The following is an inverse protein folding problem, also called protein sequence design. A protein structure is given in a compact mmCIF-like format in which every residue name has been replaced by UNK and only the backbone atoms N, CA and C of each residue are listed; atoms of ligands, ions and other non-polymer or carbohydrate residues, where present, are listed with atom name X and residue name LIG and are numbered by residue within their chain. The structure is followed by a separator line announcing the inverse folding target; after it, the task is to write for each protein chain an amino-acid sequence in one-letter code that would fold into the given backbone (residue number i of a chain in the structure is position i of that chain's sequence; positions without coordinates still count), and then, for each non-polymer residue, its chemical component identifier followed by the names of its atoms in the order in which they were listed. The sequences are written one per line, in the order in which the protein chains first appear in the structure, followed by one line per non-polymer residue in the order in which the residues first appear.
data_IF_027023982988
#
_entry.id   IF_027023982988
#
_cell.length_a   1.000
_cell.length_b   1.000
_cell.length_c   1.000
_cell.angle_alpha   90.00
_cell.angle_beta   90.00
_cell.angle_gamma   90.00
#
_symmetry.space_group_name_H-M   'P 1'
#
loop_
_entity.id
_entity.type
_entity.pdbx_description
1 polymer ?
#
# COMPACT_ATOMS: atom_id res chain seq x y z
N UNK A 1 17.02 -7.29 15.41
CA UNK A 1 16.65 -7.75 13.45
C UNK A 1 15.40 -7.85 12.42
N UNK A 2 14.47 -8.38 13.19
CA UNK A 2 13.30 -8.80 12.29
C UNK A 2 12.21 -8.36 12.46
N UNK A 3 12.16 -6.66 13.32
CA UNK A 3 10.97 -6.07 13.41
C UNK A 3 11.42 -4.67 12.24
N UNK A 4 12.74 -4.11 11.69
CA UNK A 4 13.35 -3.79 10.93
C UNK A 4 13.18 -4.02 9.73
N UNK A 5 12.79 -5.12 9.25
CA UNK A 5 12.86 -5.94 7.70
C UNK A 5 11.35 -6.20 7.61
N UNK A 6 10.42 -6.63 9.14
CA UNK A 6 9.25 -6.87 8.75
C UNK A 6 8.14 -5.42 8.76
N UNK A 7 8.76 -4.34 9.17
CA UNK A 7 8.18 -2.66 8.65
C UNK A 7 8.86 -2.80 7.27
N UNK A 8 10.12 -2.81 6.88
CA UNK A 8 9.92 -2.48 5.54
C UNK A 8 9.07 -3.24 4.41
N UNK A 9 9.35 -4.93 4.54
CA UNK A 9 8.20 -5.84 3.78
C UNK A 9 6.60 -4.92 3.98
N UNK A 10 6.18 -5.13 5.65
CA UNK A 10 5.06 -4.02 5.41
C UNK A 10 4.33 -3.03 4.50
N UNK A 11 6.20 -2.19 4.43
CA UNK A 11 5.51 -1.00 4.54
C UNK A 11 5.66 -0.80 2.38
N UNK A 12 5.80 -2.26 1.72
CA UNK A 12 6.41 -2.47 0.60
C UNK A 12 5.42 -2.67 0.00
N UNK A 13 4.34 -3.11 0.69
CA UNK A 13 2.93 -2.83 0.04
C UNK A 13 2.24 -1.98 -0.25
N UNK A 14 2.79 -0.77 0.13
CA UNK A 14 1.88 0.30 0.23
C UNK A 14 2.63 0.95 -0.43
N UNK A 15 3.98 0.58 -1.64
CA UNK A 15 4.79 1.60 -2.24
C UNK A 15 3.92 1.88 -3.63
N UNK A 16 3.11 1.55 -3.77
CA UNK A 16 2.93 2.34 -5.10
C UNK A 16 1.76 3.39 -5.14
N UNK A 17 1.66 3.97 -3.32
CA UNK A 17 0.85 4.97 -3.02
C UNK A 17 1.83 5.91 -2.44
N UNK A 18 3.17 5.56 -2.27
CA UNK A 18 4.51 6.71 -1.64
C UNK A 18 5.41 6.85 -2.49
N UNK A 19 4.92 8.70 -2.64
CA UNK A 19 6.02 8.84 -4.17
C UNK A 19 7.27 8.92 -3.69
N UNK A 20 8.03 8.43 -4.51
CA UNK A 20 9.46 8.14 -4.27
C UNK A 20 10.06 6.80 -3.29
N UNK A 21 9.19 6.43 -3.03
CA UNK A 21 9.06 4.92 -2.33
C UNK A 21 10.18 4.12 -2.24
N UNK A 22 11.01 4.05 -3.45
CA UNK A 22 12.21 3.51 -3.86
C UNK A 22 13.71 4.28 -3.30
N UNK A 23 13.48 5.65 -2.82
CA UNK A 23 14.49 6.19 -2.61
C UNK A 23 14.41 6.12 -0.95
N UNK A 24 13.37 5.72 -0.70
CA UNK A 24 13.04 6.06 1.33
C UNK A 24 13.70 4.89 1.89
N UNK A 25 13.13 3.34 1.12
CA UNK A 25 13.30 2.36 1.33
C UNK A 25 14.68 1.41 0.92
N UNK A 26 15.51 2.23 -0.21
CA UNK A 26 16.53 1.48 -0.30
C UNK A 26 18.21 1.97 0.34
N UNK A 27 17.30 3.03 1.73
CA UNK A 27 18.32 3.79 2.97
C UNK A 27 18.33 2.02 3.76
N UNK A 28 16.60 1.87 4.38
CA UNK A 28 16.04 0.68 5.30
C UNK A 28 16.80 -0.16 4.59
N UNK A 29 16.86 -0.45 3.18
CA UNK A 29 17.35 -1.97 2.72
C UNK A 29 18.60 -2.27 3.60
N UNK A 30 19.49 -0.94 3.30
CA UNK A 30 20.61 -1.23 3.00
C UNK A 30 21.14 -1.78 5.15
N UNK A 31 20.24 -1.38 5.87
CA UNK A 31 20.23 -2.26 7.69
C UNK A 31 20.16 -3.05 7.44
N UNK A 32 19.32 -3.99 6.51
CA UNK A 32 18.61 -5.31 6.17
C UNK A 32 19.76 -6.25 5.90
N UNK A 33 20.69 -5.62 5.26
CA UNK A 33 21.77 -6.72 4.59
C UNK A 33 22.51 -7.68 5.33
N UNK A 34 22.95 -8.74 5.23
CA UNK A 34 23.54 -9.69 6.51
C UNK A 34 24.80 -9.79 6.57
N UNK A 35 25.37 -8.47 5.77
CA UNK A 35 26.87 -7.81 5.99
C UNK A 35 27.25 -6.73 6.38
N UNK A 36 25.92 -5.99 6.83
CA UNK A 36 25.80 -4.15 7.53
C UNK A 36 25.91 -4.42 8.67
N UNK A 37 27.15 -4.32 9.33
CA UNK A 37 26.84 -3.63 10.96
C UNK A 37 25.45 -2.63 11.57
N UNK A 38 24.84 -3.48 11.65
CA UNK A 38 23.45 -2.53 11.98
C UNK A 38 23.95 -0.86 13.03
N UNK A 39 23.42 0.09 12.52
CA UNK A 39 24.32 0.85 13.13
C UNK A 39 22.44 2.19 13.30
N UNK A 40 22.07 2.35 13.95
CA UNK A 40 20.65 3.53 13.97
C UNK A 40 21.12 4.19 14.12
N UNK A 41 21.77 5.53 13.13
CA UNK A 41 22.08 6.28 12.67
C UNK A 41 20.49 7.92 12.42
N UNK A 42 20.86 9.01 12.74
CA UNK A 42 19.85 10.12 12.59
C UNK A 42 18.99 9.95 11.01
N UNK A 43 19.85 9.78 10.27
CA UNK A 43 19.45 9.65 8.84
C UNK A 43 18.29 8.37 8.44
N UNK A 44 18.50 7.43 9.02
CA UNK A 44 17.84 6.48 9.48
C UNK A 44 16.58 6.74 9.96
N UNK A 45 16.32 7.34 11.29
CA UNK A 45 15.50 8.05 11.94
C UNK A 45 14.69 8.71 11.72
N UNK A 46 14.88 9.42 10.83
CA UNK A 46 14.51 10.37 9.70
C UNK A 46 14.06 9.74 8.43
N UNK A 47 14.79 9.50 7.82
CA UNK A 47 13.95 8.16 6.77
C UNK A 47 12.70 7.50 7.11
N UNK A 48 12.67 6.93 8.47
CA UNK A 48 11.76 6.24 8.77
C UNK A 48 10.28 6.42 9.27
N UNK A 49 10.80 7.96 9.66
CA UNK A 49 9.90 8.83 10.52
C UNK A 49 9.24 9.52 9.03
N UNK A 50 9.57 9.91 8.21
CA UNK A 50 9.28 9.85 7.00
C UNK A 50 8.75 9.03 5.94
N UNK A 51 9.00 7.68 6.30
CA UNK A 51 8.25 6.48 5.59
C UNK A 51 6.91 6.56 6.39
N UNK A 52 7.05 6.54 7.96
CA UNK A 52 5.64 6.30 8.67
C UNK A 52 4.55 7.64 8.20
N UNK A 53 5.15 8.58 7.91
CA UNK A 53 4.49 9.90 7.63
C UNK A 53 3.63 9.97 6.26
N UNK A 54 4.29 9.40 5.14
CA UNK A 54 4.19 8.91 3.92
C UNK A 54 2.69 8.12 4.03
N UNK A 55 3.23 7.46 4.92
CA UNK A 55 2.11 6.10 5.02
C UNK A 55 1.02 6.25 5.57
N UNK A 56 0.87 7.01 6.77
CA UNK A 56 -0.33 8.15 7.64
C UNK A 56 -0.55 8.92 6.55
N UNK A 57 -0.38 9.48 5.64
CA UNK A 57 -0.98 10.67 4.59
C UNK A 57 -1.14 10.23 3.34
N UNK A 58 -0.68 9.21 3.40
CA UNK A 58 -1.25 8.62 2.15
C UNK A 58 -3.00 8.26 1.80
N UNK A 59 -3.20 8.71 0.55
CA UNK A 59 -4.62 8.75 1.03
C UNK A 59 -5.65 7.59 0.42
N UNK A 60 -4.45 6.39 0.91
CA UNK A 60 -5.47 4.77 1.00
C UNK A 60 -5.66 4.51 2.52
N UNK A 61 -5.02 5.29 3.58
CA UNK A 61 -5.37 5.07 5.21
C UNK A 61 -6.07 6.49 5.19
N UNK A 62 -6.63 7.42 4.20
CA UNK A 62 -7.99 8.61 4.62
C UNK A 62 -9.11 7.50 4.41
N UNK A 63 -9.04 5.85 4.16
CA UNK A 63 -9.82 5.03 3.84
C UNK A 63 -10.52 4.89 5.29
N UNK A 64 -9.79 5.17 6.40
CA UNK A 64 -9.91 4.70 7.61
C UNK A 64 -10.51 6.08 8.43
N UNK A 65 -10.61 7.35 7.81
CA UNK A 65 -11.03 8.48 8.87
C UNK A 65 -12.83 7.90 9.15
N UNK A 66 -12.58 7.80 10.11
CA UNK A 66 -14.14 7.10 11.05
C UNK A 66 -15.27 8.66 10.72
N UNK A 67 -16.26 7.49 10.31
CA UNK A 67 -17.07 8.59 10.09
C UNK A 67 -17.45 8.78 8.74
N UNK A 68 -16.93 8.23 7.88
CA UNK A 68 -17.14 9.02 6.04
C UNK A 68 -18.06 7.38 5.34
N UNK A 69 -18.85 7.37 4.47
CA UNK A 69 -19.51 6.72 4.24
C UNK A 69 -18.96 5.92 3.05
N UNK A 70 -18.32 4.54 2.14
CA UNK A 70 -18.04 4.20 1.21
C UNK A 70 -19.20 3.61 -0.05
N UNK A 71 -19.33 3.71 -0.62
CA UNK A 71 -20.01 3.30 -2.07
C UNK A 71 -19.23 2.43 -2.86
N UNK A 72 -19.97 1.32 -3.08
CA UNK A 72 -19.33 0.40 -3.70
C UNK A 72 -20.96 0.30 -4.94
N UNK A 73 -19.94 0.77 -6.09
CA UNK A 73 -20.72 0.34 -7.52
C UNK A 73 -19.86 -1.16 -8.51
N UNK A 74 -21.33 -2.02 -8.41
CA UNK A 74 -20.71 -3.10 -8.90
C UNK A 74 -21.55 -3.14 -10.13
N UNK A 75 -20.51 -3.92 -11.26
CA UNK A 75 -21.42 -3.72 -12.59
C UNK A 75 -21.00 -5.53 -13.41
N UNK A 76 -21.66 -6.26 -12.87
CA UNK A 76 -21.73 -7.54 -13.43
C UNK A 76 -21.80 -8.05 -15.09
N UNK A 77 -20.93 -8.58 -15.60
CA UNK A 77 -21.45 -9.14 -17.13
C UNK A 77 -21.15 -10.12 -17.24
N UNK A 78 -21.61 -10.94 -18.24
CA UNK A 78 -21.52 -12.76 -18.34
C UNK A 78 -19.86 -12.53 -18.60
N UNK A 79 -19.07 -11.74 -18.74
CA UNK A 79 -17.48 -11.76 -19.30
C UNK A 79 -16.60 -11.10 -17.89
N UNK A 80 -17.26 -10.84 -17.44
CA UNK A 80 -16.31 -10.26 -15.57
C UNK A 80 -17.61 -9.32 -15.18
N UNK A 81 -16.83 -9.24 -14.18
CA UNK A 81 -17.17 -8.22 -12.88
C UNK A 81 -16.01 -7.11 -12.90
N UNK A 82 -16.97 -5.41 -13.08
CA UNK A 82 -16.28 -4.36 -12.65
C UNK A 82 -16.80 -4.44 -11.64
N UNK A 83 -16.01 -3.72 -10.48
CA UNK A 83 -16.48 -2.68 -9.45
C UNK A 83 -15.61 -1.31 -8.74
N UNK A 84 -16.33 -0.23 -8.27
CA UNK A 84 -15.50 0.86 -8.51
C UNK A 84 -15.74 1.43 -6.94
N UNK A 85 -14.97 1.89 -6.14
CA UNK A 85 -14.83 1.92 -5.05
C UNK A 85 -15.11 3.95 -4.78
N UNK A 86 -15.91 4.44 -4.20
CA UNK A 86 -16.21 5.83 -4.11
C UNK A 86 -16.14 6.24 -2.51
N UNK A 87 -15.74 7.08 -2.10
CA UNK A 87 -15.63 8.00 -0.70
C UNK A 87 -16.22 9.37 -0.85
N UNK A 88 -16.59 9.92 -0.30
CA UNK A 88 -17.53 11.10 -0.07
C UNK A 88 -17.50 11.97 -1.36
N UNK A 89 -17.62 10.86 -2.75
CA UNK A 89 -17.98 11.51 -4.08
C UNK A 89 -16.78 11.36 -5.05
N UNK A 90 -15.34 11.09 -4.22
CA UNK A 90 -14.25 10.73 -4.96
C UNK A 90 -14.21 9.65 -5.53
N UNK A 91 -13.89 9.05 -6.53
CA UNK A 91 -13.21 8.05 -6.59
C UNK A 91 -11.90 7.23 -6.53
N UNK A 92 -11.83 6.15 -5.64
CA UNK A 92 -10.79 5.91 -4.89
C UNK A 92 -10.05 4.76 -5.83
N UNK A 93 -10.80 3.46 -6.09
CA UNK A 93 -10.16 2.83 -6.84
C UNK A 93 -11.15 2.27 -7.80
N UNK A 94 -10.74 1.72 -8.80
CA UNK A 94 -11.44 0.40 -9.90
C UNK A 94 -10.76 -1.05 -9.85
N UNK A 95 -11.48 -2.04 -9.51
CA UNK A 95 -11.31 -3.42 -9.98
C UNK A 95 -12.00 -4.18 -10.75
N UNK A 96 -11.12 -4.88 -11.78
CA UNK A 96 -12.10 -5.84 -12.74
C UNK A 96 -11.60 -7.17 -12.90
N UNK A 97 -12.37 -8.07 -12.76
CA UNK A 97 -11.88 -8.90 -12.81
C UNK A 97 -12.58 -9.95 -14.07
N UNK A 98 -11.97 -10.69 -14.39
CA UNK A 98 -12.67 -11.83 -15.80
C UNK A 98 -13.16 -12.46 -14.97
N UNK A 99 -14.75 -13.24 -15.16
CA UNK A 99 -15.42 -14.00 -14.54
C UNK A 99 -14.64 -15.63 -15.53
N UNK A 100 -14.68 -16.07 -14.76
CA UNK A 100 -13.77 -17.76 -15.83
C UNK A 100 -15.04 -18.76 -15.42
N UNK A 101 -15.75 -19.00 -16.33
CA UNK A 101 -16.79 -20.20 -16.16
C UNK A 101 -15.98 -21.59 -15.98
N UNK A 102 -16.51 -21.74 -14.78
CA UNK A 102 -16.20 -22.78 -14.12
C UNK A 102 -17.23 -24.40 -14.90
N UNK A 103 -16.78 -25.02 -15.49
CA UNK A 103 -17.06 -25.93 -15.93
C UNK A 103 -17.78 -25.94 -17.44
N UNK A 104 -17.02 -25.79 -18.76
CA UNK A 104 -17.70 -26.69 -19.87
C UNK A 104 -17.32 -27.99 -19.55
N UNK A 105 -18.06 -28.80 -20.00
CA UNK A 105 -18.42 -29.90 -20.25
C UNK A 105 -18.55 -30.24 -21.65
#
# INVERSE_FOLDING_TARGET
MTNVKGCVGFASYYRRFVKNFASISTHLTKLTQKEVHFEWSVKYEESFQKLKDLLTTSSILTLSVEGKSFIVYCNVSHLGLGVMLMLEKNIITYVSKQLIVHGRN
#
